data_IF_550408360393
#
_entry.id   IF_550408360393
#
_cell.length_a   1.000
_cell.length_b   1.000
_cell.length_c   1.000
_cell.angle_alpha   90.00
_cell.angle_beta   90.00
_cell.angle_gamma   90.00
#
_symmetry.space_group_name_H-M   'P 1'
#
loop_
_entity.id
_entity.type
_entity.pdbx_description
1 polymer ?
#
# COMPACT_ATOMS: atom_id res chain seq x y z
N UNK A 1 7.61 -5.22 8.24
CA UNK A 1 6.13 -5.34 8.56
C UNK A 1 6.22 -6.76 7.93
N UNK A 2 6.99 -7.57 7.16
CA UNK A 2 6.98 -8.62 6.97
C UNK A 2 7.05 -9.95 8.46
N UNK A 3 8.32 -9.29 9.04
CA UNK A 3 8.07 -10.02 10.03
C UNK A 3 7.23 -9.90 11.39
N UNK A 4 7.22 -8.81 11.49
CA UNK A 4 5.98 -8.78 12.07
C UNK A 4 4.28 -9.66 11.92
N UNK A 5 4.31 -9.40 10.46
CA UNK A 5 2.90 -10.10 10.19
C UNK A 5 3.34 -11.58 10.52
N UNK A 6 4.15 -12.06 10.35
CA UNK A 6 4.66 -13.81 10.27
C UNK A 6 4.47 -13.47 12.13
N UNK A 7 4.80 -12.67 12.85
CA UNK A 7 5.08 -13.01 14.52
C UNK A 7 3.51 -12.99 14.74
N UNK A 8 2.65 -11.67 14.33
CA UNK A 8 1.57 -11.97 14.38
C UNK A 8 0.75 -13.14 14.15
N UNK A 9 0.35 -14.03 12.77
CA UNK A 9 0.11 -15.00 12.60
C UNK A 9 0.07 -16.21 13.96
N UNK A 10 1.54 -16.43 13.93
CA UNK A 10 2.26 -17.21 14.67
C UNK A 10 1.22 -17.18 15.91
N UNK A 11 0.55 -16.15 16.44
CA UNK A 11 -0.09 -15.70 17.76
C UNK A 11 -1.27 -15.84 17.63
N UNK A 12 -1.78 -16.49 16.46
CA UNK A 12 -3.57 -16.48 16.01
C UNK A 12 -4.13 -15.39 15.89
N UNK A 13 -3.16 -14.02 15.16
CA UNK A 13 -4.21 -13.01 15.13
C UNK A 13 -4.26 -12.16 13.95
N UNK A 14 -5.37 -12.15 13.37
CA UNK A 14 -5.79 -11.58 12.28
C UNK A 14 -4.66 -10.51 11.88
N UNK A 15 -4.27 -10.24 10.66
CA UNK A 15 -3.05 -9.15 10.41
C UNK A 15 -3.83 -8.29 9.08
N UNK A 16 -3.95 -7.12 9.49
CA UNK A 16 -3.71 -6.06 8.32
C UNK A 16 -3.14 -5.01 8.07
N UNK A 17 -2.12 -4.70 6.88
CA UNK A 17 -1.26 -4.34 6.93
C UNK A 17 -1.36 -2.60 6.33
N UNK A 18 -0.67 -1.60 6.62
CA UNK A 18 -1.04 -0.69 6.01
C UNK A 18 0.19 -0.09 5.06
N UNK A 19 -0.08 0.12 4.14
CA UNK A 19 0.56 -0.23 2.71
C UNK A 19 0.86 1.94 2.59
N UNK A 20 1.09 1.88 1.16
CA UNK A 20 1.94 3.32 0.69
C UNK A 20 0.77 4.21 0.80
N UNK A 21 1.52 5.36 1.56
CA UNK A 21 0.93 6.99 1.34
C UNK A 21 1.52 7.56 0.61
N UNK A 22 2.59 8.49 0.76
CA UNK A 22 2.81 9.54 0.34
C UNK A 22 3.89 8.85 -1.28
N UNK A 23 3.68 8.48 -2.07
CA UNK A 23 4.86 7.54 -3.23
C UNK A 23 4.36 8.56 -4.44
N UNK A 24 5.37 8.59 -4.89
CA UNK A 24 5.73 9.31 -6.61
C UNK A 24 4.49 7.95 -7.57
N UNK A 25 4.26 8.10 -8.30
CA UNK A 25 3.52 7.55 -8.91
C UNK A 25 4.25 6.18 -9.57
N UNK A 26 4.82 6.35 -10.29
CA UNK A 26 5.81 5.50 -10.53
C UNK A 26 6.41 4.04 -9.70
N UNK A 27 6.41 4.47 -8.66
CA UNK A 27 6.95 3.46 -7.60
C UNK A 27 5.77 2.99 -6.42
N UNK A 28 4.49 3.36 -7.22
CA UNK A 28 3.48 2.51 -6.52
C UNK A 28 3.69 1.11 -6.95
N UNK A 29 3.54 0.50 -8.23
CA UNK A 29 4.21 -0.74 -8.50
C UNK A 29 4.93 -1.14 -7.53
N UNK A 30 6.39 -1.02 -7.99
CA UNK A 30 7.45 -1.61 -6.81
C UNK A 30 7.19 -1.56 -5.38
N UNK A 31 5.75 -0.64 -4.51
CA UNK A 31 5.88 -1.10 -3.26
C UNK A 31 4.76 -1.88 -3.11
N UNK A 32 4.46 -1.91 -4.12
CA UNK A 32 3.01 -3.04 -4.15
C UNK A 32 3.46 -4.21 -4.50
N UNK A 33 4.29 -4.57 -4.98
CA UNK A 33 5.24 -6.13 -5.32
C UNK A 33 6.03 -6.56 -4.43
N UNK A 34 6.80 -5.44 -3.41
CA UNK A 34 7.03 -5.75 -2.39
C UNK A 34 6.30 -5.85 -1.36
N UNK A 35 5.27 -5.33 -1.16
CA UNK A 35 4.60 -6.06 -0.25
C UNK A 35 3.92 -6.70 -0.30
N UNK A 36 3.70 -7.42 -1.09
CA UNK A 36 2.92 -8.80 -1.63
C UNK A 36 3.69 -9.89 -1.47
N UNK A 37 5.08 -9.94 -1.75
CA UNK A 37 6.22 -10.63 -1.28
C UNK A 37 6.54 -10.62 0.20
N UNK A 38 6.96 -10.13 0.71
CA UNK A 38 7.02 -9.57 2.04
C UNK A 38 6.16 -9.79 3.19
N UNK A 39 4.95 -9.22 2.98
CA UNK A 39 4.08 -9.83 4.03
C UNK A 39 3.04 -10.95 3.87
N UNK A 40 3.18 -11.82 2.64
CA UNK A 40 2.58 -13.25 2.34
C UNK A 40 1.11 -12.83 1.42
N UNK A 41 0.87 -11.89 1.04
CA UNK A 41 -0.44 -11.58 0.35
C UNK A 41 -1.30 -10.77 1.50
N UNK A 42 -0.75 -10.94 2.53
CA UNK A 42 -1.77 -10.09 4.21
C UNK A 42 -2.70 -8.66 3.57
N UNK A 43 -3.91 -9.06 3.60
CA UNK A 43 -4.65 -7.74 3.30
C UNK A 43 -4.15 -6.72 4.10
N UNK A 44 -4.04 -5.62 2.95
CA UNK A 44 -3.31 -4.29 3.52
C UNK A 44 -4.50 -3.08 2.83
N UNK A 45 -4.19 -1.54 3.71
CA UNK A 45 -4.63 -0.62 3.93
C UNK A 45 -3.76 0.21 3.02
N UNK A 46 -4.55 1.30 2.57
CA UNK A 46 -3.90 2.22 1.48
C UNK A 46 -4.37 3.79 1.81
N UNK A 47 -3.07 4.32 1.89
CA UNK A 47 -4.09 6.10 1.86
C UNK A 47 -4.64 6.62 0.47
N UNK A 48 -4.67 5.60 -0.39
CA UNK A 48 -4.71 5.60 -1.70
C UNK A 48 -3.85 6.65 -2.45
N UNK A 49 -2.55 5.61 -2.53
CA UNK A 49 -1.27 6.57 -2.77
C UNK A 49 -1.08 7.88 -2.74
N UNK A 50 -0.84 8.70 -2.08
CA UNK A 50 -0.86 10.01 -2.95
C UNK A 50 0.04 11.17 -3.70
N UNK A 51 0.08 11.56 -4.82
CA UNK A 51 0.98 11.97 -5.39
C UNK A 51 0.79 13.36 -4.85
N UNK A 52 0.83 13.86 -4.07
CA UNK A 52 0.38 15.14 -3.57
C UNK A 52 1.86 16.54 -3.93
N UNK A 53 2.60 16.00 -4.72
CA UNK A 53 3.71 16.96 -4.68
C UNK A 53 3.55 17.63 -5.93
N UNK A 54 2.30 16.59 -7.32
CA UNK A 54 2.42 17.09 -8.30
C UNK A 54 0.82 17.97 -8.69
N UNK A 55 -0.04 17.78 -7.20
CA UNK A 55 -1.13 18.57 -7.36
C UNK A 55 -1.62 18.83 -5.55
N UNK A 56 -0.70 20.12 -4.89
CA UNK A 56 -1.23 20.04 -3.82
C UNK A 56 -2.77 20.33 -3.66
N UNK A 57 -3.26 20.18 -2.83
CA UNK A 57 -4.38 20.60 -2.75
C UNK A 57 -5.79 19.85 -3.05
N UNK A 58 -5.25 19.07 -3.95
CA UNK A 58 -6.25 18.05 -4.71
C UNK A 58 -6.02 16.31 -4.76
N UNK A 59 -5.71 16.55 -3.16
CA UNK A 59 -5.84 15.04 -2.51
C UNK A 59 -6.65 14.15 -2.66
N UNK A 60 -7.76 14.36 -3.46
CA UNK A 60 -8.77 13.16 -3.41
C UNK A 60 -8.83 12.76 -5.05
N UNK A 61 -7.87 13.74 -6.07
CA UNK A 61 -8.20 13.41 -7.21
C UNK A 61 -6.56 12.37 -7.20
N UNK A 62 -5.33 13.18 -6.77
CA UNK A 62 -3.92 12.26 -6.49
C UNK A 62 -4.33 10.86 -5.96
N UNK A 63 -4.79 10.56 -4.90
CA UNK A 63 -5.49 9.73 -4.17
C UNK A 63 -5.92 8.38 -4.93
N UNK A 64 -7.44 9.04 -5.85
CA UNK A 64 -7.74 7.88 -6.64
C UNK A 64 -6.99 7.70 -7.46
N UNK A 65 -5.60 8.14 -8.16
CA UNK A 65 -4.78 8.07 -9.08
C UNK A 65 -4.16 6.62 -8.70
N UNK A 66 -3.60 7.44 -7.47
CA UNK A 66 -2.23 6.39 -6.79
C UNK A 66 -3.10 4.87 -6.54
N UNK A 67 -4.54 5.32 -5.95
CA UNK A 67 -5.46 4.10 -5.39
C UNK A 67 -5.89 2.90 -6.23
N UNK A 68 -5.82 3.68 -7.54
CA UNK A 68 -5.96 2.78 -8.36
C UNK A 68 -5.31 2.00 -9.34
N UNK A 69 -3.89 2.41 -9.30
CA UNK A 69 -2.52 1.62 -9.61
C UNK A 69 -2.35 0.66 -8.67
N UNK A 70 -2.37 0.91 -7.24
CA UNK A 70 -2.42 0.52 -6.50
C UNK A 70 -3.34 -1.28 -6.41
N UNK A 71 -4.44 -0.85 -6.65
CA UNK A 71 -5.66 -1.98 -7.10
C UNK A 71 -5.12 -2.98 -8.01
N UNK A 72 -4.81 -2.32 -9.42
CA UNK A 72 -3.86 -3.30 -10.31
C UNK A 72 -3.13 -3.52 -10.41
N UNK A 73 -2.48 -3.13 -9.24
CA UNK A 73 -1.02 -3.82 -8.81
C UNK A 73 -1.11 -5.18 -7.91
N UNK A 74 -2.12 -5.65 -7.47
CA UNK A 74 -2.89 -6.22 -6.47
C UNK A 74 -3.00 -5.87 -5.24
N UNK A 75 -3.70 -5.06 -5.16
CA UNK A 75 -3.73 -4.10 -3.57
C UNK A 75 -5.58 -5.17 -3.35
#
# INVERSE_FOLDING_TARGET
MGELTKIAWDKGCQVMIEGPGHVPMHKIKVNMEKQLAECGEAPFYTLGPLTTDIAPGYDHITSAIGAAMAGWSGA
#
